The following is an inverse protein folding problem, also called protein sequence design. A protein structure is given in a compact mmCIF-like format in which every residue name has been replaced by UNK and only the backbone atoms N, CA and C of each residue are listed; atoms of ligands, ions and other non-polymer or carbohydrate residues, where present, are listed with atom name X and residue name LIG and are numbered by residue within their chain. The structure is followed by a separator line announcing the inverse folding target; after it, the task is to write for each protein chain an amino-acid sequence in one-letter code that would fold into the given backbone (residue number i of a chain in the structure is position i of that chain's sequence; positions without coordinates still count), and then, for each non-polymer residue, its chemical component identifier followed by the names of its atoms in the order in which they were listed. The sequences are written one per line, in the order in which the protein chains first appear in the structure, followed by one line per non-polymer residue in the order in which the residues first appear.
data_IF_443132950068
#
_entry.id   IF_443132950068
#
_cell.length_a   1.000
_cell.length_b   1.000
_cell.length_c   1.000
_cell.angle_alpha   90.00
_cell.angle_beta   90.00
_cell.angle_gamma   90.00
#
_symmetry.space_group_name_H-M   'P 1'
#
loop_
_entity.id
_entity.type
_entity.pdbx_description
1 polymer ?
#
# COMPACT_ATOMS: atom_id res chain seq x y z
N UNK A 1 21.98 11.52 -0.74
CA UNK A 1 21.61 12.29 -1.54
C UNK A 1 21.13 13.42 -1.64
N UNK A 2 19.90 12.89 -1.16
CA UNK A 2 18.56 14.24 -0.83
C UNK A 2 18.91 15.43 -0.36
N UNK A 3 19.68 15.08 1.27
CA UNK A 3 20.07 16.08 1.86
C UNK A 3 20.68 17.34 1.29
N UNK A 4 22.24 16.57 0.21
CA UNK A 4 22.97 17.44 -0.30
C UNK A 4 22.04 18.16 -1.67
N UNK A 5 20.85 17.34 -2.39
CA UNK A 5 20.21 18.21 -3.26
C UNK A 5 18.96 19.34 -2.23
N UNK A 6 18.91 18.66 -1.41
CA UNK A 6 18.11 20.04 -0.34
C UNK A 6 18.77 21.41 -0.12
N UNK A 7 20.35 21.04 0.39
CA UNK A 7 20.63 22.36 0.13
C UNK A 7 21.22 23.47 -0.83
N UNK A 8 21.29 22.59 -2.18
CA UNK A 8 22.33 22.79 -2.95
C UNK A 8 21.18 23.48 -4.40
N UNK A 9 20.00 22.84 -4.29
CA UNK A 9 18.93 22.98 -5.08
C UNK A 9 18.06 24.22 -4.99
N UNK A 10 17.78 25.14 -5.11
CA UNK A 10 16.86 26.11 -4.94
C UNK A 10 15.31 25.88 -5.95
N UNK A 11 15.53 24.51 -7.24
CA UNK A 11 14.36 24.13 -8.33
C UNK A 11 13.23 23.31 -7.26
N UNK A 12 12.09 23.74 -7.53
CA UNK A 12 11.07 22.63 -7.40
C UNK A 12 11.53 21.53 -7.28
N UNK A 13 11.14 20.67 -6.73
CA UNK A 13 11.49 18.77 -6.53
C UNK A 13 10.41 18.41 -5.81
N UNK A 14 10.19 17.32 -6.80
CA UNK A 14 9.14 16.26 -6.31
C UNK A 14 10.14 14.74 -6.45
N UNK A 15 10.12 13.86 -4.90
CA UNK A 15 10.60 12.73 -4.50
C UNK A 15 9.91 11.62 -4.57
N UNK A 16 9.68 10.67 -5.48
CA UNK A 16 8.62 9.98 -5.39
C UNK A 16 9.43 7.71 -5.89
N UNK A 17 9.04 7.29 -5.05
CA UNK A 17 10.08 5.69 -5.06
C UNK A 17 9.60 4.90 -3.44
N UNK A 18 10.83 3.95 -3.34
CA UNK A 18 11.01 3.22 -2.74
C UNK A 18 11.26 3.73 -1.45
N UNK A 19 11.25 4.19 -0.46
CA UNK A 19 12.13 4.69 1.01
C UNK A 19 12.59 3.45 1.99
N UNK A 20 12.25 2.30 1.95
CA UNK A 20 11.75 1.09 2.21
C UNK A 20 11.56 1.28 4.00
N UNK A 21 10.94 2.78 4.44
CA UNK A 21 10.86 2.86 6.08
C UNK A 21 9.31 3.74 6.32
N UNK A 22 9.05 3.80 7.04
CA UNK A 22 7.73 4.70 7.28
C UNK A 22 7.68 5.76 8.40
N UNK A 23 6.92 6.96 7.95
CA UNK A 23 6.59 8.27 8.64
C UNK A 23 5.67 8.07 9.82
N UNK A 24 5.18 6.86 10.12
CA UNK A 24 3.91 6.71 11.42
C UNK A 24 3.60 5.18 11.09
N UNK A 25 2.97 4.94 12.39
CA UNK A 25 2.75 3.29 12.78
C UNK A 25 1.98 3.24 11.89
N UNK A 26 0.69 4.14 11.43
CA UNK A 26 -0.69 3.90 10.47
C UNK A 26 -0.37 3.20 9.32
N UNK A 27 0.82 3.69 8.94
CA UNK A 27 1.75 2.85 7.13
C UNK A 27 1.85 1.78 7.71
N UNK A 28 1.69 1.16 8.96
CA UNK A 28 1.46 -0.34 8.80
C UNK A 28 1.01 -1.15 9.86
N UNK A 29 0.38 -1.95 8.93
CA UNK A 29 -0.69 -3.16 9.49
C UNK A 29 0.05 -4.35 10.02
N UNK A 30 -0.01 -4.80 11.06
CA UNK A 30 0.37 -6.26 11.25
C UNK A 30 0.45 -6.25 12.47
N UNK A 31 0.58 -7.46 13.65
CA UNK A 31 1.06 -7.94 14.85
C UNK A 31 2.31 -7.18 15.75
N UNK A 32 3.15 -7.17 14.84
CA UNK A 32 4.45 -6.17 15.34
C UNK A 32 4.75 -4.52 14.81
N UNK A 33 4.59 -3.69 15.71
CA UNK A 33 4.87 -2.39 15.42
C UNK A 33 6.73 -1.96 15.05
N UNK A 34 6.37 -1.18 14.37
CA UNK A 34 7.84 -0.40 13.93
C UNK A 34 8.87 -0.10 14.97
N UNK A 35 9.29 0.23 15.42
CA UNK A 35 10.17 0.45 16.18
C UNK A 35 10.47 2.08 16.34
N UNK A 36 10.14 2.52 17.16
CA UNK A 36 10.24 4.59 17.14
C UNK A 36 11.04 5.41 16.77
N UNK A 37 12.39 4.63 17.30
CA UNK A 37 13.47 5.32 16.70
C UNK A 37 14.03 5.12 15.24
N UNK A 38 13.39 4.27 14.59
CA UNK A 38 13.54 4.25 13.28
C UNK A 38 12.57 5.01 12.63
N UNK A 39 11.24 5.59 12.69
CA UNK A 39 10.58 6.60 12.55
C UNK A 39 10.97 8.00 12.88
N UNK A 40 11.32 8.02 14.21
CA UNK A 40 12.16 9.49 13.91
C UNK A 40 13.03 9.67 13.24
N UNK A 41 14.28 8.64 13.17
CA UNK A 41 15.46 9.01 12.32
C UNK A 41 14.88 9.08 10.90
N UNK A 42 13.88 8.69 10.58
CA UNK A 42 13.25 9.17 8.73
C UNK A 42 12.35 10.43 9.21
N UNK A 43 11.59 10.71 10.33
CA UNK A 43 11.09 12.30 9.60
C UNK A 43 12.36 12.94 10.01
N UNK A 44 13.66 13.07 10.85
CA UNK A 44 14.36 13.63 10.75
C UNK A 44 15.13 14.04 9.21
N UNK A 45 15.38 12.45 8.64
CA UNK A 45 15.72 13.14 7.73
C UNK A 45 15.23 13.66 6.93
N UNK A 46 13.48 13.36 6.71
CA UNK A 46 12.48 14.25 5.96
C UNK A 46 12.56 15.91 6.22
N UNK A 47 12.71 16.09 7.75
CA UNK A 47 12.81 18.00 7.90
C UNK A 47 13.96 18.42 7.75
N UNK A 48 15.55 17.72 7.90
CA UNK A 48 16.41 18.04 6.94
C UNK A 48 16.55 18.35 5.77
N UNK A 49 15.57 17.66 4.81
CA UNK A 49 15.51 17.40 3.77
C UNK A 49 14.33 18.80 3.18
N UNK A 50 13.65 19.48 3.98
CA UNK A 50 12.87 20.25 4.04
C UNK A 50 11.68 19.85 3.35
N UNK A 51 11.20 17.85 3.03
CA UNK A 51 10.48 17.18 2.07
C UNK A 51 9.09 17.07 2.97
N UNK A 52 8.03 17.29 2.39
CA UNK A 52 6.75 17.14 2.74
C UNK A 52 5.95 16.12 1.95
N UNK A 53 5.23 15.12 2.81
CA UNK A 53 4.49 14.44 1.88
C UNK A 53 3.12 14.73 1.39
N UNK A 54 2.76 14.58 0.46
CA UNK A 54 1.99 15.21 -0.58
C UNK A 54 0.75 13.89 -0.10
N UNK A 55 1.00 13.03 0.65
CA UNK A 55 -0.35 12.31 0.89
C UNK A 55 -0.95 11.40 -0.46
N UNK A 56 -1.56 10.92 0.34
CA UNK A 56 -2.14 9.94 -0.57
C UNK A 56 -4.03 9.49 -0.32
N UNK A 57 -4.69 9.47 -0.79
CA UNK A 57 -6.16 8.88 -0.44
C UNK A 57 -6.42 7.36 -0.98
N UNK A 58 -7.37 6.55 -0.09
CA UNK A 58 -7.59 5.44 -0.79
C UNK A 58 -6.92 4.46 -0.10
N UNK A 59 -6.19 2.78 -0.60
CA UNK A 59 -5.20 2.24 0.12
C UNK A 59 -4.12 2.52 -0.15
N UNK A 60 -3.76 3.07 1.08
CA UNK A 60 -2.13 3.34 1.44
C UNK A 60 -1.14 2.47 0.86
N UNK A 61 -1.66 0.73 1.55
CA UNK A 61 -0.49 0.27 1.87
C UNK A 61 0.24 -0.65 -0.10
N UNK A 62 1.27 -0.04 -0.16
CA UNK A 62 1.82 -0.41 -1.45
C UNK A 62 2.91 -1.63 -0.96
N UNK A 63 3.06 -2.23 -0.13
CA UNK A 63 3.68 -3.60 0.04
C UNK A 63 3.13 -4.97 0.75
N UNK A 64 2.92 -5.90 0.75
CA UNK A 64 2.08 -7.12 1.40
C UNK A 64 3.24 -8.28 1.66
N UNK A 65 2.78 -9.21 2.73
CA UNK A 65 3.82 -10.00 3.07
C UNK A 65 2.70 -11.18 2.38
N UNK A 66 1.33 -11.02 1.86
CA UNK A 66 0.58 -12.21 1.28
C UNK A 66 0.37 -13.24 1.97
N UNK A 67 0.25 -12.97 3.41
CA UNK A 67 0.09 -14.21 4.17
C UNK A 67 -1.05 -13.74 4.93
N UNK A 68 -1.85 -14.88 5.48
CA UNK A 68 -3.18 -14.93 6.24
C UNK A 68 -3.39 -14.45 7.29
N UNK A 69 -4.17 -13.71 8.17
CA UNK A 69 -4.44 -13.23 9.32
C UNK A 69 -4.18 -15.24 10.50
N UNK A 70 -3.50 -14.19 11.19
CA UNK A 70 -3.16 -12.81 11.91
C UNK A 70 -1.25 -12.43 11.68
N UNK A 71 -0.96 -13.32 10.54
CA UNK A 71 0.45 -13.11 9.80
C UNK A 71 0.62 -12.32 8.87
N UNK A 72 -0.68 -11.40 8.45
CA UNK A 72 -0.46 -10.63 7.19
C UNK A 72 -0.13 -9.02 7.41
N UNK A 73 1.29 -8.96 6.75
CA UNK A 73 1.75 -8.02 7.16
C UNK A 73 1.52 -6.77 5.72
N UNK A 74 1.32 -5.19 6.14
CA UNK A 74 1.01 -4.51 4.83
C UNK A 74 1.86 -3.11 5.26
N UNK A 75 2.07 -2.55 4.52
CA UNK A 75 3.30 -1.48 4.92
C UNK A 75 3.14 -0.02 3.42
N UNK A 76 3.11 0.86 3.62
CA UNK A 76 3.32 1.83 2.65
C UNK A 76 4.95 2.17 2.98
N UNK A 77 5.23 1.59 1.28
CA UNK A 77 7.00 2.18 1.33
C UNK A 77 7.04 3.33 0.46
N UNK A 78 6.13 3.71 -0.31
CA UNK A 78 6.72 4.62 -1.45
C UNK A 78 5.48 6.18 -1.12
N UNK A 79 6.15 6.63 -0.49
CA UNK A 79 5.76 8.21 -0.50
C UNK A 79 5.90 9.08 -1.07
N UNK A 80 5.51 10.08 -1.77
CA UNK A 80 5.43 11.18 -2.77
C UNK A 80 5.79 11.92 -2.01
N UNK A 81 6.99 13.02 -2.06
CA UNK A 81 7.10 13.78 -1.41
C UNK A 81 7.81 14.54 -2.16
N UNK A 82 7.53 16.39 -1.40
CA UNK A 82 7.77 17.56 -2.50
C UNK A 82 8.52 18.94 -1.72
N UNK A 83 9.69 19.27 -2.42
CA UNK A 83 9.37 20.65 -1.28
C UNK A 83 8.59 21.69 -1.61
N UNK A 84 8.08 22.56 -0.10
CA UNK A 84 7.46 23.62 -0.37
C UNK A 84 6.93 24.58 -1.48
N UNK A 85 8.03 24.96 -2.46
CA UNK A 85 8.18 25.63 -3.34
C UNK A 85 7.38 24.57 -4.88
N UNK A 86 7.64 23.28 -4.69
CA UNK A 86 6.96 22.31 -5.87
C UNK A 86 5.17 22.42 -5.26
N UNK A 87 4.96 22.11 -3.91
CA UNK A 87 3.78 22.16 -3.64
C UNK A 87 3.07 23.22 -4.09
N UNK A 88 3.30 24.42 -3.65
CA UNK A 88 3.00 25.77 -3.77
C UNK A 88 2.77 26.23 -5.66
N UNK A 89 3.77 25.54 -6.54
CA UNK A 89 3.40 25.76 -7.93
C UNK A 89 2.01 24.13 -8.43
N UNK A 90 2.14 23.54 -7.91
CA UNK A 90 1.24 22.35 -8.14
C UNK A 90 0.17 21.78 -6.86
N UNK A 91 -0.48 23.23 -6.71
CA UNK A 91 -1.37 22.70 -5.25
C UNK A 91 -2.64 21.82 -6.29
N UNK A 92 -2.84 21.40 -6.85
CA UNK A 92 -3.67 20.21 -7.44
C UNK A 92 -2.95 19.05 -7.79
N UNK A 93 -1.84 18.51 -7.65
CA UNK A 93 -1.32 17.34 -7.58
C UNK A 93 -1.48 16.41 -7.19
N UNK A 94 -1.94 16.66 -5.64
CA UNK A 94 -2.35 15.34 -5.06
C UNK A 94 -3.79 15.13 -5.55
N UNK A 95 -4.80 15.64 -6.11
CA UNK A 95 -5.84 15.00 -6.28
C UNK A 95 -5.69 14.17 -7.94
N UNK A 96 -5.16 14.80 -8.41
CA UNK A 96 -4.56 14.25 -9.94
C UNK A 96 -3.97 12.93 -9.46
N UNK A 97 -2.87 12.41 -8.24
CA UNK A 97 -2.33 11.74 -7.89
C UNK A 97 -2.77 10.35 -7.96
N UNK A 98 -3.98 10.94 -6.67
CA UNK A 98 -5.55 10.32 -5.95
C UNK A 98 -5.90 9.66 -7.28
N UNK A 99 -6.51 10.32 -8.17
CA UNK A 99 -7.15 9.83 -9.29
C UNK A 99 -6.47 8.91 -10.22
N UNK A 100 -4.65 9.41 -10.66
CA UNK A 100 -4.21 8.24 -11.45
C UNK A 100 -3.87 7.04 -10.63
N UNK A 101 -3.65 6.67 -9.21
CA UNK A 101 -3.75 5.91 -8.03
C UNK A 101 -4.44 5.18 -8.13
N UNK A 102 -5.85 5.91 -8.32
CA UNK A 102 -7.21 4.84 -8.61
C UNK A 102 -7.21 3.86 -9.31
N UNK A 103 -7.17 4.44 -10.76
CA UNK A 103 -6.90 3.63 -11.96
C UNK A 103 -6.44 2.97 -12.38
N UNK A 104 -5.12 2.83 -11.59
CA UNK A 104 -4.39 2.07 -11.61
C UNK A 104 -4.34 0.96 -10.33
N UNK A 105 -4.58 0.98 -9.43
CA UNK A 105 -5.44 0.22 -8.76
C UNK A 105 -6.36 -0.74 -9.54
N UNK A 106 -7.22 -0.13 -10.40
CA UNK A 106 -8.26 -0.75 -11.23
C UNK A 106 -7.57 -1.94 -11.90
N UNK A 107 -6.95 -0.87 -12.60
CA UNK A 107 -5.84 -1.95 -13.46
C UNK A 107 -5.23 -2.85 -12.87
N UNK A 108 -4.45 -3.10 -11.89
CA UNK A 108 -3.89 -4.36 -11.58
C UNK A 108 -4.69 -4.86 -10.86
N UNK A 109 -6.63 -4.97 -10.03
CA UNK A 109 -7.15 -5.95 -9.79
C UNK A 109 -7.87 -6.29 -11.25
N UNK A 110 -7.90 -5.76 -12.15
CA UNK A 110 -8.29 -6.82 -13.13
C UNK A 110 -7.48 -7.52 -13.58
N UNK A 111 -6.13 -7.08 -14.38
CA UNK A 111 -4.80 -7.90 -14.42
C UNK A 111 -4.61 -9.22 -13.19
N UNK A 112 -5.00 -8.72 -12.09
CA UNK A 112 -4.39 -9.93 -10.86
C UNK A 112 -6.11 -10.87 -11.04
N UNK A 113 -6.99 -10.32 -12.14
CA UNK A 113 -8.04 -11.33 -12.34
C UNK A 113 -7.79 -12.02 -13.51
N UNK A 114 -6.97 -11.36 -14.75
CA UNK A 114 -6.84 -11.95 -15.97
C UNK A 114 -5.61 -12.94 -15.47
N UNK A 115 -4.74 -12.84 -14.87
CA UNK A 115 -3.54 -13.50 -14.34
C UNK A 115 -4.19 -14.48 -13.79
N UNK A 116 -4.95 -14.39 -13.03
CA UNK A 116 -5.82 -15.62 -12.51
C UNK A 116 -6.84 -16.67 -13.45
N UNK A 117 -7.13 -15.91 -13.90
CA UNK A 117 -7.88 -16.70 -15.25
C UNK A 117 -7.01 -17.58 -15.98
N UNK A 118 -5.45 -16.82 -16.47
CA UNK A 118 -4.78 -17.39 -17.38
C UNK A 118 -3.70 -18.09 -16.67
N UNK A 119 -3.73 -18.06 -15.32
CA UNK A 119 -2.30 -18.46 -14.59
C UNK A 119 -3.29 -20.25 -13.79
N UNK A 120 -4.59 -20.21 -14.13
CA UNK A 120 -5.31 -21.59 -13.89
C UNK A 120 -4.57 -22.77 -12.87
N UNK A 121 -5.12 -23.19 -11.34
CA UNK A 121 -4.69 -24.97 -11.42
C UNK A 121 -3.46 -24.73 -10.84
N UNK A 122 -2.40 -23.56 -10.69
CA UNK A 122 -0.64 -24.48 -10.82
C UNK A 122 -0.42 -23.44 -9.29
N UNK A 123 -1.72 -23.50 -8.67
CA UNK A 123 -1.23 -22.95 -7.32
C UNK A 123 -2.13 -23.98 -6.55
N UNK A 124 -2.04 -25.17 -6.08
CA UNK A 124 -2.61 -25.82 -5.57
C UNK A 124 -2.89 -25.92 -3.69
N UNK A 125 -1.52 -25.48 -3.20
CA UNK A 125 -1.75 -25.37 -1.61
C UNK A 125 -2.42 -24.18 -1.38
N UNK A 126 -2.59 -23.09 -2.27
CA UNK A 126 -3.88 -21.56 -1.55
C UNK A 126 -5.16 -21.76 -1.63
N UNK A 127 -5.21 -23.02 -2.79
CA UNK A 127 -6.70 -22.94 -3.13
C UNK A 127 -7.27 -24.19 -2.09
N UNK A 128 -6.31 -24.93 -2.06
CA UNK A 128 -6.92 -25.95 -0.68
C UNK A 128 -7.43 -25.23 0.67
N UNK A 129 -6.58 -24.40 0.76
CA UNK A 129 -6.79 -23.88 2.06
C UNK A 129 -8.04 -23.17 1.95
N UNK A 130 -8.67 -21.59 1.06
CA UNK A 130 -8.98 -21.15 0.71
C UNK A 130 -10.43 -21.70 0.06
N UNK A 131 -10.30 -22.61 -0.48
CA UNK A 131 -11.86 -24.21 -0.62
C UNK A 131 -11.97 -24.70 -0.12
N UNK A 132 -11.41 -25.03 1.36
CA UNK A 132 -11.94 -25.61 2.32
C UNK A 132 -12.03 -24.95 3.20
N UNK A 133 -12.29 -23.59 3.63
CA UNK A 133 -12.64 -22.24 4.22
C UNK A 133 -14.21 -21.85 3.70
N UNK A 134 -14.42 -21.86 1.92
CA UNK A 134 -15.60 -21.68 2.02
C UNK A 134 -16.51 -22.77 1.57
N UNK A 135 -15.54 -24.39 1.76
CA UNK A 135 -16.62 -25.05 2.08
C UNK A 135 -17.05 -25.05 3.32
N UNK A 136 -16.15 -24.80 4.69
CA UNK A 136 -16.90 -24.68 5.81
C UNK A 136 -17.72 -23.57 6.32
N UNK A 137 -18.10 -22.48 5.29
CA UNK A 137 -18.96 -21.69 5.10
C UNK A 137 -20.24 -21.65 4.45
N UNK A 138 -20.39 -23.03 3.34
CA UNK A 138 -21.79 -23.14 2.59
C UNK A 138 -22.15 -24.35 2.41
N UNK A 139 -21.60 -25.08 3.84
CA UNK A 139 -22.34 -26.68 3.73
C UNK A 139 -23.48 -26.48 3.75
N UNK A 140 -24.37 -26.49 3.21
CA UNK A 140 -26.12 -26.58 3.03
C UNK A 140 -26.45 -27.73 4.12
N UNK A 141 -26.28 -27.40 5.41
CA UNK A 141 -27.02 -28.52 6.62
C UNK A 141 -28.18 -28.99 5.89
N UNK A 142 -28.89 -28.53 5.50
CA UNK A 142 -30.41 -29.83 4.78
C UNK A 142 -31.07 -28.61 3.92
N UNK A 143 -31.55 -29.75 2.82
CA UNK A 143 -33.11 -29.13 2.28
C UNK A 143 -34.34 -29.86 2.75
N UNK A 144 -34.98 -28.58 3.35
CA UNK A 144 -36.65 -29.44 3.74
C UNK A 144 -37.46 -29.15 2.18
N UNK A 145 -37.84 -30.59 2.29
CA UNK A 145 -39.03 -30.84 1.70
C UNK A 145 -40.58 -30.10 2.05
N UNK A 146 -41.55 -29.61 1.39
CA UNK A 146 -42.87 -28.87 1.96
C UNK A 146 -43.39 -29.91 2.74
N UNK A 147 -43.00 -30.96 3.42
CA UNK A 147 -43.80 -32.05 4.08
C UNK A 147 -42.52 -32.72 5.00
N UNK A 148 -42.22 -31.76 5.88
CA UNK A 148 -41.47 -32.06 7.21
C UNK A 148 -39.81 -32.31 7.30
#
# INVERSE_FOLDING_TARGET
MLRRLAQVSVRPWLVVGDFNEILSQQEKQGILQRVQWKINGFRDYFHECDLHDIGFEGNIFTWSNHREAPHTVRVHLDPACSSPRWASLFPCAKDSMNELASREEVIWKQRDKVLWLTEGDRNTRFFDAKDNERRQTKEIKKIQDSLG
#
